data_IF_759100270927
#
_entry.id   IF_759100270927
#
_cell.length_a   1.000
_cell.length_b   1.000
_cell.length_c   1.000
_cell.angle_alpha   90.00
_cell.angle_beta   90.00
_cell.angle_gamma   90.00
#
_symmetry.space_group_name_H-M   'P 1'
#
loop_
_entity.id
_entity.type
_entity.pdbx_description
1 polymer ?
#
# COMPACT_ATOMS: atom_id res chain seq x y z
N UNK A 1 3.18 9.63 -15.14
CA UNK A 1 4.22 9.44 -14.89
C UNK A 1 5.39 8.28 -15.61
N UNK A 2 6.51 8.54 -15.68
CA UNK A 2 7.76 7.31 -16.21
C UNK A 2 7.42 6.55 -15.26
N UNK A 3 6.71 5.79 -14.27
CA UNK A 3 6.24 4.97 -13.40
C UNK A 3 7.99 4.63 -12.72
N UNK A 4 8.65 3.61 -13.51
CA UNK A 4 9.82 2.78 -13.76
C UNK A 4 11.11 3.26 -12.76
N UNK A 5 11.01 4.75 -13.32
CA UNK A 5 11.81 5.69 -13.38
C UNK A 5 11.78 6.54 -11.76
N UNK A 6 10.63 6.54 -12.07
CA UNK A 6 10.68 7.99 -10.92
C UNK A 6 10.05 6.96 -9.85
N UNK A 7 9.90 5.80 -9.40
CA UNK A 7 9.41 4.85 -8.43
C UNK A 7 10.06 5.03 -7.23
N UNK A 8 11.42 5.08 -7.56
CA UNK A 8 12.01 5.46 -6.26
C UNK A 8 11.54 6.47 -5.54
N UNK A 9 11.58 7.82 -6.14
CA UNK A 9 10.83 8.97 -5.90
C UNK A 9 9.66 9.42 -5.40
N UNK A 10 8.76 8.53 -5.32
CA UNK A 10 7.33 8.68 -4.83
C UNK A 10 7.26 7.56 -3.44
N UNK A 11 8.73 6.32 -3.71
CA UNK A 11 8.85 5.39 -2.04
C UNK A 11 8.98 6.06 -0.89
N UNK A 12 7.88 5.77 0.58
CA UNK A 12 8.83 5.94 0.92
C UNK A 12 9.85 4.88 2.02
N UNK A 13 10.69 5.80 1.99
CA UNK A 13 12.04 4.94 2.77
C UNK A 13 12.03 4.13 3.58
N UNK A 14 11.09 4.05 4.27
CA UNK A 14 11.63 3.60 5.63
C UNK A 14 10.64 2.15 4.73
N UNK A 15 9.99 1.98 4.43
CA UNK A 15 8.56 0.60 3.28
C UNK A 15 9.33 0.61 2.12
N UNK A 16 10.42 1.02 1.91
CA UNK A 16 11.01 0.53 0.06
C UNK A 16 11.00 -0.64 0.00
N UNK A 17 11.31 -1.49 0.85
CA UNK A 17 11.48 -2.93 0.59
C UNK A 17 10.11 -3.87 0.15
N UNK A 18 8.56 -3.04 0.97
CA UNK A 18 8.10 -3.65 0.67
C UNK A 18 6.84 -3.32 -0.81
N UNK A 19 7.53 -2.17 -1.45
CA UNK A 19 7.14 -1.73 -2.44
C UNK A 19 6.55 -3.23 -3.28
N UNK A 20 5.91 -3.07 -4.52
CA UNK A 20 6.19 -3.82 -5.58
C UNK A 20 7.22 -3.64 -6.15
N UNK A 21 8.32 -5.12 -6.64
CA UNK A 21 9.31 -4.95 -7.75
C UNK A 21 9.24 -4.85 -8.80
N UNK A 22 8.74 -3.50 -9.61
CA UNK A 22 8.49 -3.36 -11.00
C UNK A 22 9.39 -3.59 -11.97
N UNK A 23 10.74 -3.55 -11.12
CA UNK A 23 11.84 -3.78 -12.52
C UNK A 23 12.00 -5.40 -13.10
N UNK A 24 11.96 -5.65 -11.63
CA UNK A 24 11.70 -7.43 -12.29
C UNK A 24 10.21 -7.98 -12.86
N UNK A 25 9.09 -6.97 -12.72
CA UNK A 25 7.89 -7.36 -13.35
C UNK A 25 8.03 -7.17 -14.47
N UNK A 26 8.32 -5.88 -14.87
CA UNK A 26 9.19 -5.24 -16.34
C UNK A 26 9.76 -6.11 -16.97
N UNK A 27 10.37 -6.58 -16.39
CA UNK A 27 11.78 -7.62 -16.77
C UNK A 27 11.10 -8.87 -17.71
N UNK A 28 10.42 -9.66 -16.82
CA UNK A 28 9.61 -10.77 -16.93
C UNK A 28 8.67 -10.72 -18.17
N UNK A 29 7.45 -9.66 -17.85
CA UNK A 29 6.59 -9.10 -19.17
C UNK A 29 7.55 -8.87 -20.20
N UNK A 30 7.98 -7.98 -20.99
CA UNK A 30 9.22 -8.15 -21.86
C UNK A 30 9.80 -9.67 -22.62
N UNK A 31 10.00 -10.12 -21.17
CA UNK A 31 10.66 -11.64 -22.12
C UNK A 31 9.36 -12.29 -22.18
N UNK A 32 8.09 -12.30 -21.74
CA UNK A 32 7.01 -13.08 -21.74
C UNK A 32 6.65 -12.68 -23.56
N UNK A 33 6.62 -11.45 -23.82
CA UNK A 33 5.62 -10.54 -25.07
C UNK A 33 7.05 -10.89 -26.57
N UNK A 34 8.51 -11.20 -25.94
CA UNK A 34 9.14 -11.04 -26.85
C UNK A 34 9.16 -12.77 -27.51
N UNK A 35 8.94 -13.37 -26.66
CA UNK A 35 8.81 -15.05 -26.96
C UNK A 35 7.60 -15.03 -27.42
N UNK A 36 6.67 -14.24 -26.93
CA UNK A 36 5.60 -14.25 -28.30
C UNK A 36 5.64 -14.16 -29.44
N UNK A 37 6.66 -13.07 -29.79
CA UNK A 37 6.72 -12.42 -30.67
C UNK A 37 7.37 -12.99 -31.43
N UNK A 38 8.37 -14.07 -30.93
CA UNK A 38 9.58 -15.28 -31.79
C UNK A 38 9.00 -16.75 -31.40
N UNK A 39 8.40 -16.60 -31.59
CA UNK A 39 6.87 -17.94 -31.23
C UNK A 39 7.75 -19.31 -30.47
N UNK A 40 8.75 -18.69 -29.79
CA UNK A 40 9.22 -19.52 -29.19
C UNK A 40 8.60 -20.47 -27.79
N UNK A 41 8.77 -22.17 -27.96
CA UNK A 41 7.89 -23.00 -26.91
C UNK A 41 7.78 -22.79 -25.23
N UNK A 42 9.28 -21.41 -25.33
CA UNK A 42 8.90 -21.17 -23.82
C UNK A 42 7.99 -20.17 -23.64
N UNK A 43 7.29 -19.88 -23.79
CA UNK A 43 6.23 -18.68 -23.76
C UNK A 43 5.51 -19.20 -22.50
N UNK A 44 4.84 -20.59 -22.59
CA UNK A 44 4.00 -20.85 -20.96
C UNK A 44 4.68 -20.85 -19.93
N UNK A 45 5.96 -21.48 -20.02
CA UNK A 45 6.66 -20.85 -18.60
C UNK A 45 7.22 -19.79 -18.32
N UNK A 46 7.35 -18.51 -19.39
CA UNK A 46 7.70 -17.21 -19.37
C UNK A 46 6.33 -16.57 -18.46
N UNK A 47 5.11 -16.76 -18.96
CA UNK A 47 3.68 -16.69 -18.47
C UNK A 47 3.77 -16.86 -16.97
N UNK A 48 3.98 -18.07 -16.86
CA UNK A 48 3.97 -18.43 -15.23
C UNK A 48 4.39 -18.20 -14.63
N UNK A 49 5.54 -17.78 -14.69
CA UNK A 49 6.45 -17.03 -13.67
C UNK A 49 6.35 -15.90 -13.47
N UNK A 50 5.78 -14.73 -14.79
CA UNK A 50 5.21 -13.80 -14.77
C UNK A 50 3.72 -13.82 -14.11
N UNK A 51 3.25 -14.94 -13.60
CA UNK A 51 1.94 -14.81 -12.99
C UNK A 51 2.23 -15.24 -11.67
N UNK A 52 2.67 -16.49 -11.46
CA UNK A 52 3.40 -16.27 -9.91
C UNK A 52 4.41 -15.23 -9.53
N UNK A 53 5.00 -14.48 -9.91
CA UNK A 53 5.34 -12.57 -9.99
C UNK A 53 4.79 -11.82 -9.33
N UNK A 54 3.21 -11.63 -10.18
CA UNK A 54 2.31 -10.89 -10.12
C UNK A 54 1.52 -11.01 -8.40
N UNK A 55 1.30 -12.83 -8.57
CA UNK A 55 0.46 -13.04 -7.25
C UNK A 55 1.00 -12.81 -6.02
N UNK A 56 2.11 -13.18 -6.12
CA UNK A 56 3.24 -13.54 -5.16
C UNK A 56 3.59 -11.64 -4.33
N UNK A 57 3.82 -10.83 -5.49
CA UNK A 57 4.01 -9.31 -5.19
C UNK A 57 2.57 -8.69 -4.51
N UNK A 58 1.38 -9.19 -5.03
CA UNK A 58 0.50 -8.50 -4.74
C UNK A 58 0.09 -8.94 -3.06
N UNK A 59 -0.12 -10.30 -3.08
CA UNK A 59 0.24 -11.08 -1.39
C UNK A 59 0.96 -10.10 -0.67
N UNK A 60 2.50 -9.65 -0.76
CA UNK A 60 3.06 -9.32 -0.36
C UNK A 60 2.57 -7.70 0.09
N UNK A 61 1.99 -6.96 -1.06
CA UNK A 61 1.84 -5.32 -0.40
C UNK A 61 0.55 -5.56 -0.23
N UNK A 62 -0.42 -6.75 -0.02
CA UNK A 62 -1.40 -6.69 0.74
C UNK A 62 -1.43 -6.91 1.85
N UNK A 63 -0.43 -8.07 2.66
CA UNK A 63 -0.13 -8.38 4.24
C UNK A 63 0.55 -7.18 4.64
N UNK A 64 1.37 -6.67 4.13
CA UNK A 64 2.67 -5.45 4.18
C UNK A 64 1.37 -4.21 5.23
N UNK A 65 0.18 -3.55 3.56
CA UNK A 65 -0.36 -2.49 4.01
C UNK A 65 -1.37 -3.55 5.17
N UNK A 66 -2.20 -4.63 5.20
CA UNK A 66 -3.27 -4.71 6.42
C UNK A 66 -2.56 -4.78 7.56
N UNK A 67 -0.97 -4.98 7.54
CA UNK A 67 -0.23 -4.84 8.85
C UNK A 67 -0.22 -3.46 9.65
N UNK A 68 0.08 -2.91 8.92
CA UNK A 68 0.13 -1.42 8.88
C UNK A 68 -0.94 -0.71 9.30
N UNK A 69 -2.30 -1.12 8.51
CA UNK A 69 -3.67 -0.59 8.77
C UNK A 69 -4.26 -0.91 10.29
N UNK A 70 -4.13 -2.23 10.44
CA UNK A 70 -3.98 -2.51 11.91
C UNK A 70 -3.54 -1.66 12.94
N UNK A 71 -2.40 -1.72 12.86
CA UNK A 71 -1.47 -1.04 13.85
C UNK A 71 -1.94 0.44 14.53
N UNK A 72 -1.92 1.35 13.02
CA UNK A 72 -2.72 2.38 13.10
C UNK A 72 -4.34 2.44 13.71
N UNK A 73 -4.96 1.58 13.30
CA UNK A 73 -6.00 1.38 13.88
C UNK A 73 -6.04 1.06 15.28
N UNK A 74 -5.78 0.27 15.54
CA UNK A 74 -5.61 -0.12 17.56
C UNK A 74 -5.05 1.51 17.82
N UNK A 75 -3.71 2.02 17.24
CA UNK A 75 -3.42 3.39 17.94
C UNK A 75 -4.42 4.33 17.98
N UNK A 76 -5.31 4.16 16.97
CA UNK A 76 -6.60 5.63 16.91
C UNK A 76 -7.36 4.93 18.32
N UNK A 77 -7.73 3.54 18.49
CA UNK A 77 -8.89 3.15 19.26
C UNK A 77 -8.26 3.34 20.33
N UNK A 78 -7.26 3.45 20.68
CA UNK A 78 -6.73 3.58 22.41
C UNK A 78 -6.80 5.46 22.56
N UNK A 79 -7.09 6.25 21.62
CA UNK A 79 -7.10 7.09 21.87
C UNK A 79 -8.40 7.85 21.85
N UNK A 80 -9.00 7.25 21.15
CA UNK A 80 -10.45 6.89 21.60
C UNK A 80 -11.46 6.40 22.54
N UNK A 81 -10.80 5.28 23.83
CA UNK A 81 -11.02 4.31 24.86
C UNK A 81 -10.22 5.69 25.61
N UNK A 82 -9.32 6.44 25.69
CA UNK A 82 -8.67 7.12 26.79
C UNK A 82 -10.28 8.77 26.85
N UNK A 83 -10.95 8.83 25.84
CA UNK A 83 -11.94 10.09 26.55
C UNK A 83 -12.58 8.99 26.79
N UNK A 84 -12.84 7.97 27.10
CA UNK A 84 -14.29 7.02 27.84
C UNK A 84 -14.27 6.96 29.03
N UNK A 85 -14.29 8.18 29.95
CA UNK A 85 -14.97 8.09 31.22
C UNK A 85 -16.03 7.83 31.65
N UNK A 86 -16.83 6.88 31.01
CA UNK A 86 -17.93 6.46 31.36
C UNK A 86 -19.51 7.08 30.87
N UNK A 87 -19.35 7.58 29.65
CA UNK A 87 -19.96 8.55 28.97
C UNK A 87 -20.63 7.45 27.91
N UNK A 88 -21.74 6.40 28.38
CA UNK A 88 -22.77 5.57 27.67
C UNK A 88 -23.26 6.07 26.03
N UNK A 89 -22.21 7.07 25.35
CA UNK A 89 -22.88 7.46 24.32
C UNK A 89 -22.07 7.42 23.20
N UNK A 90 -22.59 6.77 21.64
CA UNK A 90 -21.85 6.69 20.49
C UNK A 90 -21.31 7.42 19.72
N UNK A 91 -21.30 8.75 20.06
CA UNK A 91 -21.40 10.39 19.44
C UNK A 91 -19.93 11.03 20.01
N UNK A 92 -18.96 10.85 19.07
CA UNK A 92 -17.94 12.15 19.11
C UNK A 92 -16.99 11.16 20.37
N UNK A 93 -15.78 11.31 19.96
CA UNK A 93 -14.38 10.85 21.00
C UNK A 93 -14.66 11.76 22.30
N UNK A 94 -14.98 10.68 22.95
CA UNK A 94 -15.41 11.48 24.74
C UNK A 94 -14.20 12.90 24.80
N UNK A 95 -12.81 12.80 24.57
CA UNK A 95 -12.31 14.12 24.63
C UNK A 95 -12.43 15.30 24.05
N UNK A 96 -13.41 15.22 23.11
CA UNK A 96 -14.66 16.41 22.41
C UNK A 96 -15.27 16.71 23.53
N UNK A 97 -15.70 15.60 24.48
CA UNK A 97 -17.36 16.28 25.39
C UNK A 97 -16.98 16.42 25.95
N UNK A 98 -15.97 16.25 26.94
CA UNK A 98 -15.69 16.34 28.02
C UNK A 98 -13.98 17.34 28.10
N UNK A 99 -14.25 18.09 29.20
CA UNK A 99 -13.32 19.48 29.83
C UNK A 99 -11.30 18.20 29.96
N UNK A 100 -10.97 18.14 29.02
CA UNK A 100 -9.48 17.54 29.36
C UNK A 100 -8.99 18.77 29.60
N UNK A 101 -7.75 18.37 30.66
CA UNK A 101 -7.11 19.10 31.22
C UNK A 101 -6.00 19.91 29.99
N UNK A 102 -5.28 20.51 29.54
CA UNK A 102 -4.46 21.24 28.45
C UNK A 102 -3.63 20.63 28.28
N UNK A 103 -3.12 20.36 29.17
CA UNK A 103 -1.90 19.10 28.94
C UNK A 103 -2.37 17.79 27.88
N UNK A 104 -3.36 17.08 28.44
CA UNK A 104 -3.77 15.83 28.50
C UNK A 104 -4.55 16.17 26.91
N UNK A 105 -5.13 18.01 26.28
CA UNK A 105 -5.94 18.01 24.91
C UNK A 105 -4.12 17.95 23.77
N UNK A 106 -3.19 18.84 24.59
CA UNK A 106 -2.32 18.76 23.83
C UNK A 106 -1.56 17.05 23.21
N UNK A 107 -1.43 16.10 24.24
CA UNK A 107 -0.77 15.02 24.12
C UNK A 107 -2.18 14.39 23.06
N UNK A 108 -3.41 14.55 23.17
CA UNK A 108 -4.11 13.81 22.46
C UNK A 108 -4.15 14.47 21.11
N UNK A 109 -3.90 16.20 20.45
CA UNK A 109 -4.04 16.67 19.33
C UNK A 109 -2.66 16.00 18.73
N UNK A 110 -1.71 15.99 19.65
CA UNK A 110 -0.16 15.35 18.93
C UNK A 110 -0.13 14.06 18.39
N UNK A 111 -1.12 13.25 18.89
CA UNK A 111 -1.26 12.35 18.71
C UNK A 111 -1.96 11.87 17.28
N UNK A 112 -3.02 12.75 17.34
CA UNK A 112 -3.81 12.72 16.11
C UNK A 112 -3.49 13.05 15.40
N UNK A 113 -2.70 14.16 15.34
CA UNK A 113 -1.92 14.38 14.27
C UNK A 113 -0.77 13.84 13.72
N UNK A 114 0.03 12.93 14.37
CA UNK A 114 0.99 11.91 13.65
C UNK A 114 0.14 11.09 13.31
N UNK A 115 -1.05 10.13 13.81
CA UNK A 115 -2.22 8.83 13.10
C UNK A 115 -2.49 9.68 11.51
N UNK A 116 -2.99 11.03 11.29
CA UNK A 116 -2.87 11.27 10.20
C UNK A 116 -1.82 11.47 9.67
N UNK A 117 -0.57 11.62 9.95
CA UNK A 117 0.05 11.83 8.34
C UNK A 117 0.56 10.28 8.85
N UNK A 118 0.31 9.42 9.36
CA UNK A 118 0.96 7.62 9.02
C UNK A 118 0.11 7.53 8.62
N UNK A 119 -1.70 7.48 8.62
CA UNK A 119 -2.71 7.21 7.74
C UNK A 119 -2.15 8.36 6.11
N UNK A 120 -2.23 9.17 5.85
CA UNK A 120 -1.75 9.13 4.74
C UNK A 120 -0.21 8.91 3.92
N UNK A 121 0.34 8.42 4.61
CA UNK A 121 1.72 7.70 4.32
C UNK A 121 1.38 6.14 3.82
N UNK A 122 -0.08 6.10 4.47
CA UNK A 122 -0.02 4.40 4.45
C UNK A 122 -1.06 4.27 2.66
N UNK A 123 -2.01 5.63 2.87
CA UNK A 123 -2.89 5.69 1.51
C UNK A 123 -1.91 5.82 0.52
N UNK A 124 -0.46 6.72 0.63
CA UNK A 124 0.26 6.49 -0.26
C UNK A 124 1.01 5.57 -1.14
N UNK A 125 1.41 5.49 0.32
CA UNK A 125 1.97 3.52 -0.50
C UNK A 125 0.83 2.71 -1.14
N UNK A 126 -0.57 2.53 -0.49
CA UNK A 126 -1.43 2.13 -1.39
C UNK A 126 -1.90 2.59 -3.01
N UNK A 127 -1.32 3.47 -3.23
CA UNK A 127 -1.50 4.09 -4.42
C UNK A 127 -0.86 3.50 -5.48
N UNK A 128 0.72 4.36 -4.83
CA UNK A 128 2.22 4.01 -5.53
C UNK A 128 1.76 2.09 -5.90
N UNK A 129 1.52 1.47 -4.92
CA UNK A 129 1.53 -0.22 -5.41
C UNK A 129 0.60 -0.35 -6.56
N UNK A 130 -0.53 0.21 -6.24
CA UNK A 130 -1.64 -0.24 -7.34
C UNK A 130 -1.33 0.34 -8.51
N UNK A 131 -0.96 1.64 -8.84
CA UNK A 131 -0.76 2.43 -9.49
C UNK A 131 0.52 1.23 -10.71
N UNK A 132 1.38 0.46 -9.82
CA UNK A 132 2.66 -0.24 -10.26
C UNK A 132 2.44 -1.20 -10.97
N UNK A 133 1.11 -1.86 -10.22
CA UNK A 133 1.02 -3.22 -10.94
C UNK A 133 -0.16 -3.04 -11.90
N UNK A 134 -1.05 -2.29 -12.12
CA UNK A 134 -1.80 -1.43 -12.96
C UNK A 134 -0.95 -1.32 -14.28
N UNK A 135 0.01 -0.65 -13.98
CA UNK A 135 1.17 -0.40 -15.12
C UNK A 135 1.98 -1.39 -15.93
N UNK A 136 1.76 -2.92 -15.21
CA UNK A 136 2.47 -3.88 -15.44
C UNK A 136 1.01 -4.67 -15.71
N UNK A 137 -0.17 -5.02 -15.66
CA UNK A 137 -0.83 -5.31 -16.01
C UNK A 137 -1.31 -5.00 -17.49
N UNK A 138 -1.66 -3.28 -17.49
CA UNK A 138 -1.68 -2.78 -18.33
C UNK A 138 -0.69 -2.96 -19.62
N UNK A 139 0.49 -3.43 -19.73
CA UNK A 139 1.49 -3.69 -20.56
C UNK A 139 0.79 -4.98 -21.66
N UNK A 140 0.00 -6.22 -20.71
CA UNK A 140 -0.11 -7.27 -20.81
C UNK A 140 -1.05 -7.19 -22.09
N UNK A 141 -2.11 -6.19 -22.00
CA UNK A 141 -3.38 -5.79 -23.15
C UNK A 141 -2.63 -5.39 -24.11
N UNK A 142 -1.32 -5.21 -24.44
CA UNK A 142 -1.06 -4.96 -25.86
C UNK A 142 -0.32 -5.84 -26.69
N UNK A 143 -0.55 -6.89 -26.32
CA UNK A 143 -0.31 -8.14 -26.84
C UNK A 143 -1.24 -9.41 -26.67
N UNK A 144 -2.23 -9.50 -27.27
CA UNK A 144 -3.23 -10.11 -27.34
C UNK A 144 -2.86 -11.38 -27.75
N UNK A 145 -3.28 -12.51 -26.92
CA UNK A 145 -3.10 -13.94 -27.64
C UNK A 145 -4.04 -13.83 -28.34
N UNK A 146 -3.89 -14.57 -29.69
CA UNK A 146 -4.39 -15.17 -30.88
C UNK A 146 -4.66 -16.55 -30.38
#
# INVERSE_FOLDING_TARGET
MKFGRDLHKHQIPEWASSYVRYAELKKLSKFAAKAIIEEKSNVADLWQKLTVALRSGIAAVETFYTRQYAILEQRAAVLCSRGDRGASSPSLPSFLIHELDPQEAEEALATCLELRLAFKKLQWYGKVNRDGFSNILGKRKKFPMT
#
